data_IF_832937660320
#
_entry.id   IF_832937660320
#
_cell.length_a   1.000
_cell.length_b   1.000
_cell.length_c   1.000
_cell.angle_alpha   90.00
_cell.angle_beta   90.00
_cell.angle_gamma   90.00
#
_symmetry.space_group_name_H-M   'P 1'
#
loop_
_entity.id
_entity.type
_entity.pdbx_description
1 polymer ?
#
# COMPACT_ATOMS: atom_id res chain seq x y z
N UNK A 1 23.13 41.15 -27.03
CA UNK A 1 22.22 41.17 -26.30
C UNK A 1 20.84 39.57 -26.46
N UNK A 2 21.43 38.77 -26.98
CA UNK A 2 21.10 37.70 -27.20
C UNK A 2 21.06 36.58 -26.36
N UNK A 3 22.08 36.70 -25.56
CA UNK A 3 22.62 35.56 -24.52
C UNK A 3 21.68 35.64 -23.40
N UNK A 4 21.86 36.94 -23.26
CA UNK A 4 20.55 37.27 -21.71
C UNK A 4 19.65 37.06 -21.78
N UNK A 5 18.97 36.09 -22.66
CA UNK A 5 17.40 35.80 -23.10
C UNK A 5 17.20 34.50 -23.06
N UNK A 6 18.43 33.66 -23.33
CA UNK A 6 18.85 31.83 -23.65
C UNK A 6 18.97 32.19 -22.32
N UNK A 7 19.57 32.53 -21.10
CA UNK A 7 19.80 32.34 -19.78
C UNK A 7 18.87 32.37 -18.87
N UNK A 8 18.16 32.90 -19.31
CA UNK A 8 16.67 33.36 -18.44
C UNK A 8 15.94 32.30 -18.75
N UNK A 9 15.32 31.85 -20.02
CA UNK A 9 14.62 31.21 -20.48
C UNK A 9 15.22 29.40 -19.62
N UNK A 10 16.41 29.12 -20.50
CA UNK A 10 17.31 27.79 -18.99
C UNK A 10 16.71 27.95 -17.64
N UNK A 11 17.14 28.75 -17.01
CA UNK A 11 16.69 28.71 -15.50
C UNK A 11 15.39 28.45 -15.19
N UNK A 12 14.00 29.42 -16.02
CA UNK A 12 12.77 29.00 -15.89
C UNK A 12 12.25 27.46 -16.19
N UNK A 13 12.99 26.98 -17.00
CA UNK A 13 12.65 25.60 -17.26
C UNK A 13 13.26 24.49 -16.19
N UNK A 14 14.16 24.60 -15.54
CA UNK A 14 15.07 24.27 -14.46
C UNK A 14 14.13 24.57 -12.81
N UNK A 15 13.30 25.53 -12.82
CA UNK A 15 12.50 25.50 -11.64
C UNK A 15 11.50 25.08 -12.41
N UNK A 16 10.73 24.84 -13.13
CA UNK A 16 9.22 24.12 -13.20
C UNK A 16 9.49 22.40 -13.20
N UNK A 17 10.54 22.05 -13.31
CA UNK A 17 10.84 20.60 -13.34
C UNK A 17 11.19 20.23 -11.70
N UNK A 18 11.42 21.28 -11.22
CA UNK A 18 11.24 21.04 -9.17
C UNK A 18 10.29 21.35 -8.67
N UNK A 19 9.28 22.23 -9.28
CA UNK A 19 7.80 21.68 -8.76
C UNK A 19 6.97 20.86 -8.76
N UNK A 20 7.45 19.49 -9.64
CA UNK A 20 6.40 18.56 -10.41
C UNK A 20 6.60 17.18 -9.78
N UNK A 21 8.36 17.70 -8.85
CA UNK A 21 8.85 16.22 -7.68
C UNK A 21 7.47 16.05 -7.06
N UNK A 22 7.60 14.51 -7.50
CA UNK A 22 6.23 14.02 -6.60
C UNK A 22 6.64 14.51 -4.96
N UNK A 23 6.04 14.68 -4.04
CA UNK A 23 6.13 14.95 -2.59
C UNK A 23 6.72 13.36 -2.14
N UNK A 24 7.69 13.87 -2.09
CA UNK A 24 8.33 12.43 -1.36
C UNK A 24 7.90 12.74 0.20
N UNK A 25 6.46 12.29 0.26
CA UNK A 25 5.63 11.74 1.54
C UNK A 25 7.06 10.27 1.84
N UNK A 26 7.45 9.86 2.92
CA UNK A 26 8.05 8.58 2.91
C UNK A 26 6.78 7.50 3.19
N UNK A 27 6.16 7.66 1.71
CA UNK A 27 4.91 6.84 1.72
C UNK A 27 5.11 5.22 1.72
N UNK A 28 4.76 4.48 2.42
CA UNK A 28 5.12 2.96 2.08
C UNK A 28 5.10 2.75 0.01
N UNK A 29 5.65 2.29 -0.61
CA UNK A 29 5.70 2.17 -1.70
C UNK A 29 4.27 1.07 -2.11
N UNK A 30 3.52 1.17 -2.84
CA UNK A 30 2.28 0.39 -2.82
C UNK A 30 3.14 -1.38 -3.65
N UNK A 31 4.16 -1.05 -4.37
CA UNK A 31 4.57 -2.42 -4.89
C UNK A 31 5.20 -3.26 -3.74
N UNK A 32 5.80 -2.40 -2.89
CA UNK A 32 6.32 -2.91 -1.65
C UNK A 32 5.40 -3.56 -0.67
N UNK A 33 4.09 -2.94 -0.87
CA UNK A 33 3.14 -3.61 0.45
C UNK A 33 3.06 -4.79 -0.06
N UNK A 34 1.90 -4.97 -1.53
CA UNK A 34 1.66 -6.00 -2.33
C UNK A 34 3.00 -7.14 -2.01
N UNK A 35 4.55 -6.65 -2.24
CA UNK A 35 5.47 -8.05 -1.58
C UNK A 35 5.69 -8.80 -0.93
N UNK A 36 5.26 -8.14 0.22
CA UNK A 36 4.67 -8.18 1.86
C UNK A 36 4.05 -9.24 1.86
N UNK A 37 2.98 -8.94 0.89
CA UNK A 37 1.66 -9.54 1.42
C UNK A 37 1.59 -11.12 0.22
N UNK A 38 2.50 -10.58 -0.82
CA UNK A 38 2.12 -12.24 -2.26
C UNK A 38 2.44 -13.43 -1.25
N UNK A 39 2.98 -13.60 -0.41
CA UNK A 39 3.29 -14.84 -0.01
C UNK A 39 1.32 -15.46 0.86
N UNK A 40 0.98 -14.69 0.85
CA UNK A 40 -0.46 -14.39 1.73
C UNK A 40 -1.48 -15.52 0.59
N UNK A 41 -1.12 -14.75 -0.94
CA UNK A 41 -2.30 -15.22 -1.75
C UNK A 41 -2.51 -16.38 -1.83
N UNK A 42 -2.41 -17.46 -1.85
CA UNK A 42 -2.62 -18.50 -1.56
C UNK A 42 -3.44 -19.27 -0.93
N UNK A 43 -3.23 -18.75 0.50
CA UNK A 43 -4.31 -18.75 1.60
C UNK A 43 -5.41 -18.16 1.62
N UNK A 44 -5.50 -16.86 0.91
CA UNK A 44 -6.21 -15.84 0.86
C UNK A 44 -7.55 -16.60 -0.01
N UNK A 45 -7.10 -17.58 -1.33
CA UNK A 45 -7.77 -17.95 -2.25
C UNK A 45 -8.03 -19.24 -2.17
N UNK A 46 -7.31 -19.99 -1.43
CA UNK A 46 -7.70 -21.29 -1.13
C UNK A 46 -7.86 -22.08 0.33
N UNK A 47 -7.55 -21.37 1.66
CA UNK A 47 -7.69 -21.93 2.76
C UNK A 47 -6.29 -22.39 3.13
N UNK A 48 -6.60 -23.08 4.31
CA UNK A 48 -5.12 -24.38 4.76
C UNK A 48 -4.19 -23.59 5.41
N UNK A 49 -3.33 -23.89 5.96
CA UNK A 49 -2.37 -23.30 6.92
C UNK A 49 -1.71 -21.91 6.50
N UNK A 50 -1.60 -20.71 7.36
CA UNK A 50 -0.60 -20.19 6.81
C UNK A 50 0.36 -19.79 6.62
N UNK A 51 1.05 -19.42 5.12
CA UNK A 51 2.67 -19.72 5.29
C UNK A 51 3.49 -18.87 6.64
N UNK A 52 4.26 -19.11 7.20
CA UNK A 52 5.16 -18.06 8.00
C UNK A 52 5.51 -17.18 7.26
N UNK A 53 5.90 -16.97 5.99
CA UNK A 53 6.60 -15.81 5.62
C UNK A 53 5.47 -15.16 5.40
N UNK A 54 4.21 -15.34 5.05
CA UNK A 54 2.82 -14.38 4.87
C UNK A 54 2.60 -13.83 6.63
N UNK A 55 2.60 -14.35 7.26
CA UNK A 55 2.50 -13.79 8.66
C UNK A 55 4.34 -12.81 8.71
N UNK A 56 5.22 -13.14 8.74
CA UNK A 56 6.08 -12.71 8.75
C UNK A 56 6.04 -11.12 7.47
N UNK A 57 5.49 -10.99 6.69
CA UNK A 57 5.34 -9.91 5.71
C UNK A 57 3.79 -9.05 6.55
N UNK A 58 3.18 -9.66 6.70
CA UNK A 58 2.08 -8.84 7.85
C UNK A 58 2.48 -8.06 9.06
N UNK A 59 3.38 -8.83 9.46
CA UNK A 59 4.63 -8.13 10.71
C UNK A 59 5.04 -6.85 10.51
N UNK A 60 5.95 -7.21 9.15
CA UNK A 60 6.80 -6.35 8.48
C UNK A 60 5.30 -4.86 8.35
N UNK A 61 4.75 -5.42 7.72
CA UNK A 61 3.98 -4.25 7.46
C UNK A 61 3.37 -3.23 8.50
N UNK A 62 2.44 -4.08 9.60
CA UNK A 62 2.70 -3.85 10.83
C UNK A 62 3.54 -2.40 11.52
N UNK A 63 5.00 -3.31 11.34
CA UNK A 63 5.76 -1.79 12.18
C UNK A 63 6.11 -0.73 11.30
N UNK A 64 5.61 -0.76 10.25
CA UNK A 64 6.40 0.21 9.02
C UNK A 64 4.51 1.23 9.28
N UNK A 65 3.32 0.89 9.23
CA UNK A 65 2.33 1.69 9.42
C UNK A 65 1.96 2.17 10.63
N UNK A 66 3.31 2.85 11.08
CA UNK A 66 2.95 3.61 12.67
C UNK A 66 2.25 4.97 12.67
N UNK A 67 2.07 5.72 11.66
CA UNK A 67 1.14 6.88 11.83
C UNK A 67 -0.14 6.09 10.99
N UNK A 68 -1.35 7.26 11.43
CA UNK A 68 -2.59 7.14 10.70
C UNK A 68 -2.33 7.21 8.85
N UNK A 69 -0.96 8.16 8.61
CA UNK A 69 -0.91 8.26 6.86
C UNK A 69 -0.72 7.21 6.24
N UNK A 70 0.39 6.58 7.09
CA UNK A 70 0.73 5.13 6.86
C UNK A 70 0.00 4.07 6.44
N UNK A 71 -1.04 4.00 7.39
CA UNK A 71 -2.32 3.02 7.70
C UNK A 71 -3.11 3.05 6.37
N UNK A 72 -3.48 4.30 6.10
CA UNK A 72 -4.29 4.64 4.81
C UNK A 72 -3.74 4.64 3.90
N UNK A 73 -2.48 5.01 3.72
CA UNK A 73 -1.92 4.51 2.43
C UNK A 73 -1.44 3.49 2.09
N UNK A 74 -1.36 2.52 3.16
CA UNK A 74 -1.41 0.61 3.12
C UNK A 74 -2.96 0.62 2.95
N UNK A 75 -3.85 1.22 3.36
CA UNK A 75 -5.28 0.79 3.00
C UNK A 75 -5.66 1.01 1.87
N UNK A 76 -5.11 2.22 1.10
CA UNK A 76 -5.28 2.37 -0.24
C UNK A 76 -4.77 1.96 -1.00
N UNK A 77 -3.47 1.56 -0.99
CA UNK A 77 -3.07 0.35 -2.10
C UNK A 77 -3.34 -0.82 -2.11
N UNK A 78 -3.58 -1.57 -0.93
CA UNK A 78 -4.25 -2.76 -0.84
C UNK A 78 -6.05 -3.10 -1.52
N UNK A 79 -6.85 -1.83 -1.29
CA UNK A 79 -8.42 -1.46 -2.03
C UNK A 79 -7.58 -1.61 -3.52
N UNK A 80 -6.65 -0.71 -4.02
CA UNK A 80 -6.43 -0.64 -5.46
C UNK A 80 -5.96 -2.03 -5.94
N UNK A 81 -4.69 -3.03 -5.45
CA UNK A 81 -4.39 -3.60 -5.84
C UNK A 81 -5.48 -5.40 -5.81
N UNK A 82 -6.32 -5.17 -4.90
CA UNK A 82 -7.62 -6.07 -4.89
C UNK A 82 -8.35 -5.66 -5.92
N UNK A 83 -8.60 -4.83 -6.44
CA UNK A 83 -9.40 -3.70 -7.49
C UNK A 83 -9.15 -4.29 -8.85
N UNK A 84 -7.59 -4.02 -8.88
CA UNK A 84 -6.55 -4.30 -10.05
C UNK A 84 -6.27 -5.72 -10.05
N UNK A 85 -6.87 -6.41 -9.21
CA UNK A 85 -5.91 -8.04 -9.61
C UNK A 85 -6.52 -8.63 -10.61
N UNK A 86 -8.36 -8.28 -10.90
CA UNK A 86 -8.66 -9.43 -11.83
C UNK A 86 -9.36 -10.78 -11.46
N UNK A 87 -9.21 -10.55 -9.92
CA UNK A 87 -9.63 -12.06 -9.08
C UNK A 87 -10.85 -11.63 -8.31
N UNK A 88 -12.14 -12.15 -8.80
CA UNK A 88 -12.95 -12.08 -7.97
C UNK A 88 -13.13 -12.89 -6.47
N UNK A 89 -13.04 -12.01 -5.72
CA UNK A 89 -12.81 -12.03 -4.51
C UNK A 89 -14.35 -12.47 -4.01
N UNK A 90 -14.84 -14.13 -3.52
CA UNK A 90 -16.11 -14.45 -2.84
C UNK A 90 -15.95 -13.77 -1.14
N UNK A 91 -17.25 -13.87 -0.50
CA UNK A 91 -17.26 -13.71 0.83
C UNK A 91 -16.54 -14.28 1.72
N UNK A 92 -16.22 -15.85 1.10
CA UNK A 92 -15.02 -16.64 1.84
C UNK A 92 -13.61 -16.00 2.17
N UNK A 93 -13.24 -15.99 0.84
CA UNK A 93 -11.97 -15.08 0.47
C UNK A 93 -11.88 -14.06 1.62
N UNK A 94 -12.67 -13.19 1.17
CA UNK A 94 -12.57 -12.20 2.26
C UNK A 94 -12.79 -12.21 3.92
N UNK A 95 -13.37 -12.84 4.14
CA UNK A 95 -13.42 -13.63 5.17
C UNK A 95 -11.80 -14.45 5.72
N UNK A 96 -10.67 -15.07 5.25
CA UNK A 96 -9.73 -15.30 5.24
C UNK A 96 -8.75 -14.28 4.99
N UNK A 97 -9.16 -13.17 4.19
CA UNK A 97 -7.94 -11.87 4.40
C UNK A 97 -8.63 -11.66 5.54
N UNK A 98 -9.38 -11.11 6.06
CA UNK A 98 -9.81 -10.60 7.52
C UNK A 98 -9.28 -10.82 8.64
N UNK A 99 -9.30 -12.41 8.12
CA UNK A 99 -8.56 -13.40 10.05
C UNK A 99 -7.45 -13.07 9.86
N UNK A 100 -6.53 -12.70 8.86
CA UNK A 100 -4.86 -13.20 8.81
C UNK A 100 -4.20 -12.10 9.24
N UNK A 101 -4.74 -10.67 9.97
CA UNK A 101 -3.69 -10.19 11.12
C UNK A 101 -3.76 -11.08 12.46
N UNK A 102 -4.87 -11.68 12.72
CA UNK A 102 -5.01 -11.87 14.07
C UNK A 102 -4.70 -13.45 14.34
N UNK A 103 -4.88 -14.28 12.97
CA UNK A 103 -4.04 -15.47 12.66
C UNK A 103 -2.51 -15.58 13.19
N UNK A 104 -2.13 -14.11 12.70
CA UNK A 104 -0.48 -13.99 12.67
C UNK A 104 0.10 -13.23 13.80
N UNK A 105 -1.19 -13.18 14.79
CA UNK A 105 -0.25 -12.60 16.12
C UNK A 105 -0.52 -11.03 15.66
N UNK A 106 -1.08 -10.32 15.54
CA UNK A 106 -1.07 -9.18 14.99
C UNK A 106 -2.18 -8.54 15.14
N UNK A 107 -2.30 -7.78 16.07
CA UNK A 107 -3.40 -7.45 16.69
C UNK A 107 -3.61 -5.43 15.90
N UNK A 108 -4.69 -5.50 14.68
CA UNK A 108 -5.01 -4.39 14.43
C UNK A 108 -6.32 -3.75 14.45
N UNK A 109 -6.63 -2.02 14.97
CA UNK A 109 -7.95 -1.68 15.31
C UNK A 109 -9.21 -1.71 14.13
N UNK A 110 -8.44 -2.23 12.74
CA UNK A 110 -9.31 -2.35 11.76
C UNK A 110 -9.92 -3.37 10.73
N UNK A 111 -10.91 -3.60 10.19
CA UNK A 111 -10.24 -4.63 9.23
C UNK A 111 -10.11 -4.12 7.55
N UNK A 112 -9.18 -4.96 6.94
CA UNK A 112 -8.84 -4.83 5.67
C UNK A 112 -9.95 -5.53 4.69
N UNK A 113 -11.18 -4.76 4.00
CA UNK A 113 -11.91 -5.33 3.52
C UNK A 113 -11.65 -3.97 1.93
N UNK A 114 -11.93 -4.48 0.88
CA UNK A 114 -12.06 -3.58 -0.53
C UNK A 114 -13.46 -2.50 0.14
N UNK A 115 -14.35 -3.04 0.65
CA UNK A 115 -15.40 -1.80 0.74
C UNK A 115 -15.09 -1.13 2.44
N UNK A 116 -13.35 -0.90 3.08
CA UNK A 116 -13.26 -0.45 4.20
C UNK A 116 -12.69 1.06 3.77
N UNK A 117 -13.38 1.90 4.28
CA UNK A 117 -13.22 3.20 4.14
C UNK A 117 -11.68 3.71 4.48
N UNK A 118 -10.91 4.06 3.66
CA UNK A 118 -9.41 3.88 3.93
C UNK A 118 -9.19 5.67 4.76
N UNK A 119 -10.05 6.33 4.78
CA UNK A 119 -10.27 7.63 5.21
C UNK A 119 -10.31 7.75 6.61
N UNK A 120 -10.56 6.95 7.04
CA UNK A 120 -11.51 6.59 8.31
C UNK A 120 -10.13 5.67 9.42
N UNK A 121 -9.43 4.95 8.77
CA UNK A 121 -8.21 4.32 9.17
C UNK A 121 -7.05 4.93 10.46
N UNK A 122 -6.71 4.55 11.42
CA UNK A 122 -6.49 5.29 12.87
C UNK A 122 -5.55 4.18 13.06
#
# INVERSE_FOLDING_TARGET
MAGSVVFKLLCLMVVCVLLTAPKANADIACNQIVSYLTPCISYVLNGGAVPANCCSGISSLNSLAKTSSDRQSVCNCLKNAISSSGIRYTDFNLGLAAGLPQKCGVNIPYKIAPTTDCSRVN
#
